data_IF_061748161547
#
_entry.id   IF_061748161547
#
_cell.length_a   1.000
_cell.length_b   1.000
_cell.length_c   1.000
_cell.angle_alpha   90.00
_cell.angle_beta   90.00
_cell.angle_gamma   90.00
#
_symmetry.space_group_name_H-M   'P 1'
#
loop_
_entity.id
_entity.type
_entity.pdbx_description
1 polymer ?
#
# COMPACT_ATOMS: atom_id res chain seq x y z
N UNK A 1 24.97 -8.60 -7.79
CA UNK A 1 23.70 -9.28 -6.93
C UNK A 1 22.55 -8.94 -7.18
N UNK A 2 21.76 -9.69 -8.50
CA UNK A 2 20.55 -9.22 -8.67
C UNK A 2 19.21 -10.19 -7.35
N UNK A 3 18.05 -8.77 -7.73
CA UNK A 3 17.04 -9.52 -7.00
C UNK A 3 16.66 -11.30 -6.84
N UNK A 4 16.80 -11.69 -8.03
CA UNK A 4 16.84 -13.01 -8.52
C UNK A 4 17.71 -13.80 -7.57
N UNK A 5 18.85 -13.42 -7.17
CA UNK A 5 20.20 -13.91 -6.55
C UNK A 5 19.66 -14.00 -5.02
N UNK A 6 18.40 -13.28 -4.49
CA UNK A 6 18.14 -13.02 -3.26
C UNK A 6 16.77 -13.74 -3.03
N UNK A 7 15.83 -13.89 -3.78
CA UNK A 7 14.87 -14.76 -3.58
C UNK A 7 14.80 -15.81 -3.71
N UNK A 8 14.79 -16.52 -2.32
CA UNK A 8 15.34 -17.58 -1.70
C UNK A 8 13.70 -18.27 -1.85
N UNK A 9 12.70 -17.71 -2.01
CA UNK A 9 11.34 -18.64 -2.05
C UNK A 9 10.72 -18.36 -3.61
N UNK A 10 9.49 -19.53 -3.90
CA UNK A 10 8.82 -19.44 -4.63
C UNK A 10 8.58 -18.29 -5.19
N UNK A 11 8.46 -17.79 -6.67
CA UNK A 11 7.55 -16.70 -7.11
C UNK A 11 6.28 -16.48 -7.02
N UNK A 12 5.57 -17.66 -6.95
CA UNK A 12 3.77 -17.13 -6.99
C UNK A 12 3.82 -16.70 -5.94
N UNK A 13 4.45 -16.41 -4.31
CA UNK A 13 4.43 -15.29 -3.30
C UNK A 13 4.40 -14.03 -3.60
N UNK A 14 5.32 -13.90 -4.52
CA UNK A 14 5.10 -12.71 -5.06
C UNK A 14 4.17 -12.24 -5.81
N UNK A 15 3.53 -13.11 -6.94
CA UNK A 15 2.55 -12.86 -7.28
C UNK A 15 1.14 -13.21 -6.76
N UNK A 16 1.28 -13.66 -5.65
CA UNK A 16 0.27 -13.74 -4.80
C UNK A 16 -0.09 -12.54 -3.66
N UNK A 17 0.96 -11.97 -3.41
CA UNK A 17 0.92 -10.49 -2.73
C UNK A 17 0.53 -9.11 -3.41
N UNK A 18 1.17 -9.53 -4.86
CA UNK A 18 0.87 -8.44 -5.84
C UNK A 18 -0.62 -8.26 -5.84
N UNK A 19 -1.14 -9.96 -6.17
CA UNK A 19 -2.43 -9.76 -6.09
C UNK A 19 -3.27 -9.44 -5.43
N UNK A 20 -3.45 -9.85 -3.60
CA UNK A 20 -3.64 -9.01 -2.69
C UNK A 20 -3.89 -7.48 -2.50
N UNK A 21 -2.59 -7.18 -2.63
CA UNK A 21 -2.63 -5.56 -2.31
C UNK A 21 -3.22 -5.05 -4.11
N UNK A 22 -3.26 -5.37 -5.20
CA UNK A 22 -3.93 -4.77 -6.30
C UNK A 22 -5.25 -4.92 -5.63
N UNK A 23 -5.87 -5.80 -5.32
CA UNK A 23 -7.61 -5.85 -5.26
C UNK A 23 -7.86 -4.96 -3.83
N UNK A 24 -6.95 -5.10 -2.93
CA UNK A 24 -7.04 -4.09 -1.82
C UNK A 24 -7.28 -2.43 -2.11
N UNK A 25 -5.73 -2.33 -2.92
CA UNK A 25 -6.26 -0.89 -3.32
C UNK A 25 -7.58 -0.21 -4.27
N UNK A 26 -7.79 -1.56 -5.11
CA UNK A 26 -9.18 -0.93 -6.06
C UNK A 26 -10.31 -1.02 -5.35
N UNK A 27 -10.63 -1.86 -4.35
CA UNK A 27 -11.55 -1.77 -2.94
C UNK A 27 -11.62 -0.21 -2.48
N UNK A 28 -10.38 -0.01 -1.98
CA UNK A 28 -10.15 1.43 -1.37
C UNK A 28 -10.20 2.54 -2.36
N UNK A 29 -9.47 2.37 -3.45
CA UNK A 29 -10.00 3.63 -4.29
C UNK A 29 -11.41 3.95 -4.97
N UNK A 30 -11.67 2.78 -4.81
CA UNK A 30 -13.99 2.80 -5.27
C UNK A 30 -14.13 3.63 -3.76
N UNK A 31 -13.42 3.67 -3.44
CA UNK A 31 -14.34 4.66 -1.61
C UNK A 31 -15.73 4.33 -0.93
N UNK A 32 -15.03 2.51 -1.16
CA UNK A 32 -16.00 2.15 -0.17
C UNK A 32 -15.11 0.74 0.47
N UNK A 33 -13.66 0.65 0.96
CA UNK A 33 -12.80 -0.30 1.64
C UNK A 33 -12.56 0.27 2.84
N UNK A 34 -13.55 1.56 3.58
CA UNK A 34 -12.97 1.95 4.93
C UNK A 34 -13.32 0.66 5.81
N UNK A 35 -13.51 -0.05 5.44
CA UNK A 35 -13.80 -1.73 6.47
C UNK A 35 -12.15 -2.20 6.62
N UNK A 36 -11.01 -1.96 5.75
CA UNK A 36 -9.96 -2.07 5.79
C UNK A 36 -8.67 -1.40 6.29
N UNK A 37 -9.57 -0.25 6.97
CA UNK A 37 -8.48 1.01 7.90
C UNK A 37 -9.12 0.47 9.07
N UNK A 38 -7.97 0.18 9.44
CA UNK A 38 -7.96 -0.74 11.34
C UNK A 38 -8.39 0.60 11.73
N UNK A 39 -7.72 1.60 12.05
CA UNK A 39 -7.76 2.74 12.89
C UNK A 39 -9.08 3.42 13.12
N UNK A 40 -9.93 3.70 11.53
CA UNK A 40 -10.83 4.14 11.11
C UNK A 40 -11.74 3.01 11.51
N UNK A 41 -12.08 1.73 11.47
CA UNK A 41 -12.88 0.63 11.66
C UNK A 41 -13.25 0.86 12.61
N UNK A 42 -12.16 0.59 14.03
CA UNK A 42 -12.32 0.51 15.69
C UNK A 42 -12.70 1.43 16.31
N UNK A 43 -12.93 3.10 15.48
CA UNK A 43 -13.45 4.25 16.15
C UNK A 43 -15.02 3.96 16.20
N UNK A 44 -14.98 4.69 17.18
CA UNK A 44 -16.55 5.16 17.91
C UNK A 44 -17.25 5.81 16.32
N UNK A 45 -18.95 5.83 16.34
CA UNK A 45 -19.27 6.86 15.61
C UNK A 45 -18.85 8.05 15.88
N UNK A 46 -19.15 9.09 16.76
CA UNK A 46 -18.46 10.14 16.60
C UNK A 46 -16.84 10.53 16.38
N UNK A 47 -15.73 9.50 16.24
CA UNK A 47 -14.68 9.68 15.94
C UNK A 47 -14.80 9.26 14.11
N UNK A 48 -15.76 8.51 14.15
CA UNK A 48 -15.87 8.18 12.52
C UNK A 48 -16.20 9.57 11.57
N UNK A 49 -17.35 10.15 12.18
CA UNK A 49 -17.92 11.75 11.51
C UNK A 49 -16.83 12.77 11.77
N UNK A 50 -15.86 12.75 12.30
CA UNK A 50 -14.70 14.01 12.07
C UNK A 50 -13.89 13.48 10.72
N UNK A 51 -14.07 11.83 9.94
CA UNK A 51 -13.41 11.81 8.86
C UNK A 51 -14.14 11.50 7.67
N UNK A 52 -13.71 12.71 6.52
CA UNK A 52 -14.08 11.94 5.10
C UNK A 52 -13.90 10.70 4.59
N UNK A 53 -14.62 9.43 4.79
CA UNK A 53 -14.69 8.66 4.67
C UNK A 53 -14.13 7.81 3.12
N UNK A 54 -14.51 8.63 2.32
CA UNK A 54 -14.67 8.81 0.79
C UNK A 54 -12.64 9.23 0.68
N UNK A 55 -12.32 10.18 0.90
CA UNK A 55 -10.95 10.74 0.85
C UNK A 55 -10.08 9.75 1.56
N UNK A 56 -10.49 9.47 3.04
CA UNK A 56 -9.68 8.78 3.44
C UNK A 56 -9.39 7.35 2.59
N UNK A 57 -10.40 6.77 2.26
CA UNK A 57 -9.74 5.06 1.47
C UNK A 57 -9.19 5.31 0.33
N UNK A 58 -9.83 6.68 -0.57
CA UNK A 58 -9.03 6.90 -1.46
C UNK A 58 -7.82 7.16 -1.50
N UNK A 59 -7.30 8.15 -0.65
CA UNK A 59 -6.08 8.33 0.10
C UNK A 59 -5.29 6.73 0.50
N UNK A 60 -6.08 6.19 1.31
CA UNK A 60 -5.14 4.88 1.44
C UNK A 60 -4.66 4.23 0.40
N UNK A 61 -6.11 3.81 -0.37
CA UNK A 61 -5.96 2.92 -1.75
C UNK A 61 -5.08 3.66 -2.79
N UNK A 62 -4.73 4.93 -2.75
CA UNK A 62 -3.41 5.51 -3.54
C UNK A 62 -2.16 4.48 -2.98
N UNK A 63 -1.93 4.86 -1.46
CA UNK A 63 -0.23 4.10 -1.13
C UNK A 63 -0.16 3.26 -1.41
N UNK A 64 -1.50 2.20 -1.01
CA UNK A 64 -1.86 0.81 -1.09
C UNK A 64 -1.30 0.30 -2.93
N UNK A 65 -1.79 1.19 -4.00
CA UNK A 65 -1.43 1.19 -5.47
C UNK A 65 -0.25 1.65 -5.31
N UNK A 66 0.86 2.44 -4.79
CA UNK A 66 2.19 2.64 -4.71
C UNK A 66 2.70 1.11 -4.72
N UNK A 67 2.70 0.99 -3.63
CA UNK A 67 3.25 -0.80 -2.74
C UNK A 67 2.99 -1.96 -3.71
N UNK A 68 1.60 -1.81 -4.39
CA UNK A 68 1.79 -2.89 -5.56
C UNK A 68 2.11 -3.19 -6.56
N UNK A 69 2.34 -1.52 -7.01
CA UNK A 69 3.08 -1.02 -8.53
C UNK A 69 4.75 -1.41 -8.09
N UNK A 70 5.57 -1.38 -7.31
CA UNK A 70 6.84 -1.31 -6.26
C UNK A 70 6.92 -2.86 -6.81
N UNK A 71 5.76 -3.65 -5.76
CA UNK A 71 6.26 -5.34 -6.19
C UNK A 71 5.65 -5.58 -7.38
N UNK A 72 4.91 -5.23 -8.29
CA UNK A 72 4.86 -5.74 -9.56
C UNK A 72 5.85 -5.27 -10.50
N UNK A 73 7.00 -4.17 -10.59
CA UNK A 73 8.32 -4.08 -10.82
C UNK A 73 8.93 -4.86 -10.11
N UNK A 74 9.64 -5.37 -8.93
CA UNK A 74 10.13 -6.38 -8.35
C UNK A 74 10.32 -7.58 -9.21
N UNK A 75 9.15 -7.37 -9.13
CA UNK A 75 8.54 -9.22 -10.07
C UNK A 75 8.69 -9.61 -11.34
N UNK A 76 8.26 -8.34 -11.86
CA UNK A 76 8.89 -8.64 -13.69
C UNK A 76 10.28 -8.48 -13.71
N UNK A 77 10.87 -7.45 -12.63
CA UNK A 77 12.30 -6.88 -13.54
C UNK A 77 13.29 -7.91 -12.10
N UNK A 78 13.27 -8.82 -11.72
CA UNK A 78 13.88 -9.15 -10.62
C UNK A 78 14.97 -9.72 -11.23
N UNK A 79 15.17 -10.11 -12.34
CA UNK A 79 16.78 -10.43 -13.42
C UNK A 79 17.01 -9.35 -14.04
N UNK A 80 17.12 -8.36 -13.60
CA UNK A 80 17.76 -7.36 -13.88
C UNK A 80 17.55 -6.18 -13.26
N UNK A 81 17.04 -6.11 -12.14
CA UNK A 81 17.11 -5.16 -10.84
C UNK A 81 18.97 -5.38 -9.86
N UNK A 82 19.29 -4.92 -9.47
CA UNK A 82 20.47 -4.98 -8.55
C UNK A 82 19.62 -4.99 -6.91
N UNK A 83 20.41 -5.63 -6.45
CA UNK A 83 19.88 -6.58 -4.87
C UNK A 83 19.43 -4.57 -4.22
N UNK A 84 20.48 -4.09 -4.43
CA UNK A 84 20.17 -2.27 -4.09
C UNK A 84 18.62 -1.74 -4.05
N UNK A 85 17.54 -2.44 -5.24
CA UNK A 85 16.83 -1.87 -5.25
C UNK A 85 15.87 -1.72 -3.72
N UNK A 86 16.10 -3.18 -2.98
CA UNK A 86 15.26 -3.55 -1.85
C UNK A 86 15.23 -2.68 -0.75
N UNK A 87 16.30 -1.82 -0.85
CA UNK A 87 16.47 -0.81 0.22
C UNK A 87 16.04 0.49 -0.24
N UNK A 88 15.90 0.36 -1.57
CA UNK A 88 14.98 1.76 -1.92
C UNK A 88 13.93 1.70 -2.22
N UNK A 89 13.15 0.47 -2.18
CA UNK A 89 11.79 -0.25 -2.70
C UNK A 89 11.29 0.20 -0.77
N UNK A 90 11.78 -0.23 0.71
CA UNK A 90 11.90 -0.09 1.68
C UNK A 90 11.76 1.32 1.98
N UNK A 91 12.71 2.16 1.22
CA UNK A 91 12.87 3.44 2.00
C UNK A 91 11.33 4.33 1.06
N UNK A 92 11.02 3.53 0.19
CA UNK A 92 9.70 4.30 -0.68
C UNK A 92 8.13 4.25 0.10
N UNK A 93 8.35 2.74 0.65
CA UNK A 93 7.04 2.45 1.40
C UNK A 93 6.85 2.97 2.38
N UNK A 94 8.52 3.40 3.38
CA UNK A 94 8.51 3.94 4.78
C UNK A 94 7.58 5.31 4.72
N UNK A 95 8.56 6.00 3.14
CA UNK A 95 8.27 7.74 3.33
C UNK A 95 6.50 7.21 2.63
N UNK A 96 6.24 6.86 1.78
CA UNK A 96 4.66 6.49 1.20
C UNK A 96 3.50 6.28 2.74
N UNK A 97 3.95 5.51 3.42
CA UNK A 97 3.24 4.90 5.09
C UNK A 97 2.78 6.44 5.80
N UNK A 98 4.54 6.89 6.21
CA UNK A 98 4.50 8.22 6.91
C UNK A 98 3.37 9.51 5.85
N UNK A 99 3.35 9.50 4.66
CA UNK A 99 2.39 10.57 3.72
C UNK A 99 1.03 10.21 4.12
N UNK A 100 0.66 8.61 3.83
CA UNK A 100 -0.82 8.29 3.71
C UNK A 100 -1.27 8.89 5.60
N UNK A 101 -0.57 8.60 6.40
CA UNK A 101 -0.54 8.96 7.91
C UNK A 101 -0.54 10.15 7.81
N UNK A 102 -0.29 11.11 7.24
CA UNK A 102 -0.15 12.61 7.66
C UNK A 102 -1.48 13.21 6.67
N UNK A 103 -1.49 12.32 5.62
CA UNK A 103 -2.92 13.44 4.84
C UNK A 103 -4.20 12.43 5.44
N UNK A 104 -4.19 11.61 5.72
CA UNK A 104 -5.25 10.85 7.04
C UNK A 104 -6.01 11.60 8.08
N UNK A 105 -4.75 12.31 8.26
CA UNK A 105 -4.97 12.81 10.09
C UNK A 105 -5.11 14.50 9.58
N UNK A 106 -4.69 15.20 7.98
CA UNK A 106 -4.74 16.29 8.06
C UNK A 106 -6.01 16.29 7.05
N UNK A 107 -5.46 16.10 5.57
CA UNK A 107 -6.68 16.38 4.71
C UNK A 107 -7.93 15.93 4.37
N UNK A 108 -7.89 14.45 5.09
CA UNK A 108 -9.24 13.48 5.23
C UNK A 108 -9.97 14.16 6.48
N UNK A 109 -9.36 14.43 7.55
CA UNK A 109 -10.36 14.83 8.66
C UNK A 109 -11.17 16.41 8.28
N UNK A 110 -12.38 16.48 8.34
CA UNK A 110 -13.45 17.52 8.41
C UNK A 110 -12.99 18.45 9.44
#
# INVERSE_FOLDING_TARGET
MKLADLATGPDWIIWTVFVVFAVLSIILLSGHGSWFISGYNMASKEEKEKYDEKKLCRTTGIGMSIIAILILIMGLFENFLSAFFIYIAVGIIVVDVVVIIILGNTLCRK
#
